data_IF_435555533416
#
_entry.id   IF_435555533416
#
_cell.length_a   1.000
_cell.length_b   1.000
_cell.length_c   1.000
_cell.angle_alpha   90.00
_cell.angle_beta   90.00
_cell.angle_gamma   90.00
#
_symmetry.space_group_name_H-M   'P 1'
#
loop_
_entity.id
_entity.type
_entity.pdbx_description
1 polymer ?
#
# COMPACT_ATOMS: atom_id res chain seq x y z
N UNK A 1 11.80 14.96 3.01
CA UNK A 1 11.48 13.68 2.61
C UNK A 1 11.95 13.37 1.31
N UNK A 2 12.22 12.01 0.28
CA UNK A 2 12.44 11.55 -0.71
C UNK A 2 11.75 10.89 -1.42
N UNK A 3 10.72 11.02 -2.70
CA UNK A 3 9.70 10.35 -3.03
C UNK A 3 10.51 9.64 -4.45
N UNK A 4 10.17 8.49 -4.65
CA UNK A 4 10.85 7.93 -5.78
C UNK A 4 9.68 7.18 -7.20
N UNK A 5 10.35 7.34 -8.38
CA UNK A 5 8.99 7.09 -9.57
C UNK A 5 9.68 6.17 -9.91
N UNK A 6 9.29 5.29 -10.03
CA UNK A 6 9.70 3.94 -10.68
C UNK A 6 8.36 3.93 -12.19
N UNK A 7 9.31 3.18 -13.30
CA UNK A 7 8.37 3.10 -14.26
C UNK A 7 8.61 2.43 -15.11
N UNK A 8 8.55 1.65 -16.23
CA UNK A 8 8.55 0.66 -17.28
C UNK A 8 9.87 0.75 -17.59
N UNK A 9 11.64 -0.22 -17.48
CA UNK A 9 12.70 -0.69 -17.58
C UNK A 9 13.36 0.50 -16.11
N UNK A 10 12.66 0.69 -15.59
CA UNK A 10 13.22 1.26 -14.12
C UNK A 10 13.82 0.11 -13.14
N UNK A 11 14.01 0.24 -11.98
CA UNK A 11 15.22 -0.33 -11.11
C UNK A 11 13.98 -1.07 -10.10
N UNK A 12 14.52 -2.11 -9.76
CA UNK A 12 13.32 -3.15 -8.67
C UNK A 12 13.71 -1.71 -7.38
N UNK A 13 12.06 -1.54 -7.09
CA UNK A 13 12.70 -0.97 -5.34
C UNK A 13 13.19 -1.25 -4.75
N UNK A 14 13.23 -2.80 -4.70
CA UNK A 14 14.04 -3.58 -3.30
C UNK A 14 15.07 -3.33 -3.20
N UNK A 15 15.52 -3.67 -4.81
CA UNK A 15 17.63 -3.00 -5.19
C UNK A 15 17.51 -1.79 -4.75
N UNK A 16 17.13 -1.06 -5.10
CA UNK A 16 17.23 0.50 -4.59
C UNK A 16 17.20 0.47 -3.09
N UNK A 17 16.25 0.54 -2.33
CA UNK A 17 16.19 0.46 -1.05
C UNK A 17 17.27 -0.14 0.02
N UNK A 18 17.50 -1.08 -0.52
CA UNK A 18 19.15 -2.51 0.08
C UNK A 18 20.30 -1.25 -0.20
N UNK A 19 20.75 -0.95 -1.55
CA UNK A 19 21.74 -0.03 -1.61
C UNK A 19 21.69 1.47 -1.32
N UNK A 20 20.54 1.59 -0.67
CA UNK A 20 20.64 2.98 0.22
C UNK A 20 20.88 2.51 1.91
N UNK A 21 20.56 1.70 2.25
CA UNK A 21 20.67 1.08 3.67
C UNK A 21 21.83 0.79 4.02
N UNK A 22 22.69 -0.36 2.47
CA UNK A 22 23.84 -0.74 3.05
C UNK A 22 24.98 0.36 2.87
N UNK A 23 24.31 1.82 1.79
CA UNK A 23 24.99 2.99 2.09
C UNK A 23 25.25 3.51 3.30
N UNK A 24 24.63 3.16 4.68
CA UNK A 24 24.77 3.62 5.90
C UNK A 24 24.18 4.99 5.92
N UNK A 25 22.68 5.52 5.08
CA UNK A 25 22.35 6.57 4.63
C UNK A 25 20.81 5.92 5.53
N UNK A 26 20.51 5.70 6.62
CA UNK A 26 19.58 5.37 7.27
C UNK A 26 18.97 6.44 7.88
N UNK A 27 19.32 6.81 8.56
CA UNK A 27 19.19 8.12 9.25
C UNK A 27 18.50 9.19 8.91
N UNK A 28 18.95 9.49 7.51
CA UNK A 28 18.72 11.11 6.65
C UNK A 28 17.51 10.33 5.55
N UNK A 29 17.33 9.23 5.13
CA UNK A 29 16.60 9.02 3.81
C UNK A 29 15.23 8.25 4.62
N UNK A 30 14.11 9.35 4.64
CA UNK A 30 12.22 8.54 4.50
C UNK A 30 12.25 8.92 3.19
N UNK A 31 11.76 7.44 2.76
CA UNK A 31 10.43 7.08 1.37
C UNK A 31 9.34 7.44 1.91
N UNK A 32 9.05 8.20 1.55
CA UNK A 32 7.23 8.61 1.54
C UNK A 32 6.41 7.64 0.58
N UNK A 33 7.08 7.51 -0.46
CA UNK A 33 6.36 6.11 -1.35
C UNK A 33 7.08 5.94 -2.76
N UNK A 34 6.24 5.08 -3.39
CA UNK A 34 6.78 4.80 -4.94
C UNK A 34 5.65 5.19 -5.72
N UNK A 35 6.17 5.90 -7.05
CA UNK A 35 4.61 6.26 -7.90
C UNK A 35 5.11 4.99 -8.96
N UNK A 36 4.76 4.03 -9.49
CA UNK A 36 4.22 3.35 -10.64
C UNK A 36 3.72 4.23 -11.70
N UNK A 37 4.49 3.96 -12.90
CA UNK A 37 3.65 4.32 -14.12
C UNK A 37 3.60 3.37 -15.48
N UNK A 38 2.66 2.94 -15.82
CA UNK A 38 2.50 1.88 -16.62
C UNK A 38 1.15 2.26 -17.85
N UNK A 39 1.41 1.26 -18.68
CA UNK A 39 0.25 1.79 -19.97
C UNK A 39 -1.11 1.03 -19.70
N UNK A 40 -2.44 1.77 -19.61
CA UNK A 40 -3.68 1.18 -19.17
C UNK A 40 -3.75 0.03 -20.27
N UNK A 41 -3.61 0.00 -21.65
CA UNK A 41 -3.67 -1.17 -22.34
C UNK A 41 -3.14 -2.58 -22.41
N UNK A 42 -1.80 -2.14 -21.39
CA UNK A 42 -0.70 -3.40 -21.73
C UNK A 42 -0.83 -4.20 -20.61
N UNK A 43 -1.32 -3.15 -19.10
CA UNK A 43 -1.08 -3.89 -17.81
C UNK A 43 -1.59 -5.36 -16.97
N UNK A 44 -2.67 -5.62 -18.23
CA UNK A 44 -2.87 -7.34 -18.15
C UNK A 44 -1.76 -8.23 -18.15
N UNK A 45 -0.95 -7.77 -19.14
CA UNK A 45 0.32 -8.67 -19.87
C UNK A 45 1.41 -7.59 -18.84
N UNK A 46 1.65 -6.71 -18.52
CA UNK A 46 2.70 -6.27 -17.64
C UNK A 46 2.62 -7.02 -16.39
N UNK A 47 1.36 -6.50 -15.92
CA UNK A 47 1.48 -6.96 -14.31
C UNK A 47 1.70 -8.72 -14.25
N UNK A 48 2.37 -9.59 -15.20
CA UNK A 48 2.74 -10.52 -14.73
C UNK A 48 4.42 -10.53 -14.88
N UNK A 49 4.92 -9.32 -15.62
CA UNK A 49 6.42 -8.98 -15.28
C UNK A 49 6.66 -9.31 -13.67
N UNK A 50 7.88 -9.81 -12.96
CA UNK A 50 8.26 -10.18 -11.97
C UNK A 50 8.51 -8.34 -11.22
N UNK A 51 9.45 -7.71 -12.47
CA UNK A 51 9.46 -6.24 -11.56
C UNK A 51 8.10 -5.24 -11.83
N UNK A 52 7.62 -5.56 -12.87
CA UNK A 52 6.23 -4.45 -12.73
C UNK A 52 5.31 -5.21 -11.39
N UNK A 53 4.91 -6.47 -10.77
CA UNK A 53 4.63 -7.13 -9.67
C UNK A 53 5.30 -6.25 -8.82
N UNK A 54 6.57 -6.38 -8.89
CA UNK A 54 7.68 -5.86 -7.28
C UNK A 54 7.08 -4.42 -7.01
N UNK A 55 7.13 -3.68 -8.37
CA UNK A 55 6.68 -1.94 -8.76
C UNK A 55 5.26 -1.80 -8.20
N UNK A 56 4.66 -2.22 -8.65
CA UNK A 56 3.24 -1.65 -7.78
C UNK A 56 2.85 -2.32 -6.80
N UNK A 57 3.69 -3.39 -6.28
CA UNK A 57 3.53 -3.70 -4.75
C UNK A 57 4.11 -2.99 -3.30
N UNK A 58 5.11 -2.28 -4.07
CA UNK A 58 5.37 -0.89 -3.43
C UNK A 58 5.16 0.21 -3.39
N UNK A 59 4.14 0.19 -4.68
CA UNK A 59 3.95 1.71 -4.67
C UNK A 59 2.80 2.26 -4.15
N UNK A 60 3.04 3.83 -3.62
CA UNK A 60 1.68 4.32 -2.94
C UNK A 60 0.64 5.04 -4.08
N UNK A 61 1.29 5.34 -5.15
CA UNK A 61 0.21 5.32 -6.29
C UNK A 61 0.68 4.92 -7.18
N UNK A 62 -0.45 4.18 -7.80
CA UNK A 62 -0.47 3.72 -9.80
C UNK A 62 -0.74 4.47 -11.05
N UNK A 63 -0.19 5.28 -11.70
CA UNK A 63 -0.75 5.96 -12.48
C UNK A 63 -0.81 5.35 -13.48
N UNK A 64 -1.74 5.21 -13.86
CA UNK A 64 -2.79 4.62 -15.25
C UNK A 64 -2.64 5.23 -16.47
N UNK A 65 -0.84 5.16 -17.32
CA UNK A 65 -0.66 6.46 -18.63
C UNK A 65 -1.42 5.83 -19.78
N UNK A 66 -1.74 7.18 -20.88
CA UNK A 66 -2.18 6.75 -22.27
C UNK A 66 -3.79 5.76 -21.82
N UNK A 67 -4.53 6.78 -20.73
CA UNK A 67 -5.72 5.98 -21.12
C UNK A 67 -6.65 6.14 -22.10
N UNK A 68 -6.24 7.63 -22.45
CA UNK A 68 -7.27 7.81 -23.41
C UNK A 68 -7.22 7.41 -24.78
N UNK A 69 -6.19 6.78 -24.73
CA UNK A 69 -5.92 5.15 -26.46
C UNK A 69 -7.09 3.97 -25.58
N UNK A 70 -7.29 3.90 -24.61
CA UNK A 70 -8.44 2.81 -24.07
C UNK A 70 -9.19 2.81 -23.78
N UNK A 71 -10.11 1.69 -23.99
CA UNK A 71 -11.42 1.74 -23.84
C UNK A 71 -11.94 1.46 -22.23
N UNK A 72 -13.42 2.06 -21.81
CA UNK A 72 -13.28 1.87 -20.75
C UNK A 72 -13.34 0.27 -19.40
N UNK A 73 -13.77 -0.84 -20.21
CA UNK A 73 -13.40 -1.91 -19.63
C UNK A 73 -11.78 -2.28 -19.62
N UNK A 74 -10.98 -2.03 -21.33
CA UNK A 74 -9.81 -2.37 -20.45
C UNK A 74 -8.82 -1.33 -19.18
N UNK A 75 -9.68 -0.07 -18.96
CA UNK A 75 -9.18 0.61 -18.18
C UNK A 75 -9.36 -0.19 -16.66
N UNK A 76 -10.90 -0.38 -16.56
CA UNK A 76 -11.97 -0.91 -15.59
C UNK A 76 -10.79 -1.95 -15.22
N UNK A 77 -10.56 -3.26 -16.13
CA UNK A 77 -9.89 -4.39 -15.80
C UNK A 77 -8.20 -4.08 -15.33
N UNK A 78 -7.83 -2.38 -15.85
CA UNK A 78 -6.39 -2.52 -15.60
C UNK A 78 -6.31 -2.17 -14.06
N UNK A 79 -7.58 -1.26 -13.66
CA UNK A 79 -7.88 -0.98 -12.03
C UNK A 79 -7.91 -2.02 -11.61
N UNK A 80 -8.95 -2.85 -11.33
CA UNK A 80 -8.96 -4.46 -10.81
C UNK A 80 -7.56 -5.35 -11.08
N UNK A 81 -6.72 -5.20 -11.72
CA UNK A 81 -5.54 -5.59 -11.77
C UNK A 81 -4.78 -5.19 -10.41
N UNK A 82 -4.29 -3.78 -10.86
CA UNK A 82 -3.99 -3.06 -9.50
C UNK A 82 -4.29 -3.54 -8.44
N UNK A 83 -5.32 -3.06 -7.72
CA UNK A 83 -5.97 -3.14 -6.72
C UNK A 83 -5.74 -5.33 -5.84
N UNK A 84 -5.83 -5.89 -7.17
CA UNK A 84 -5.69 -7.57 -6.70
C UNK A 84 -4.18 -7.48 -6.40
N UNK A 85 -3.15 -6.64 -7.07
CA UNK A 85 -1.88 -6.79 -6.37
C UNK A 85 -1.14 -5.81 -5.16
N UNK A 86 -1.87 -4.67 -4.82
CA UNK A 86 -1.94 -3.77 -4.04
C UNK A 86 -3.24 -3.38 -3.42
N UNK A 87 -4.15 -3.61 -3.03
CA UNK A 87 -4.98 -2.91 -2.59
C UNK A 87 -4.45 -1.44 -1.79
N UNK A 88 -3.77 -1.37 -0.75
CA UNK A 88 -3.21 0.20 -0.82
C UNK A 88 -2.84 0.88 -1.75
N UNK A 89 -2.73 0.88 -2.57
CA UNK A 89 -2.43 1.85 -3.68
C UNK A 89 -3.46 2.64 -4.75
N UNK A 90 -3.42 4.28 -4.48
CA UNK A 90 -4.39 5.03 -4.81
C UNK A 90 -4.21 4.80 -6.58
N UNK A 91 -4.72 4.86 -7.04
CA UNK A 91 -4.95 4.82 -8.43
C UNK A 91 -5.59 5.67 -9.84
N UNK A 92 -4.64 6.21 -10.10
CA UNK A 92 -4.92 7.39 -11.26
C UNK A 92 -4.47 7.52 -12.72
N UNK A 93 -5.55 7.58 -13.26
CA UNK A 93 -5.35 7.84 -14.42
C UNK A 93 -5.04 9.27 -15.28
N UNK A 94 -4.25 8.93 -16.75
CA UNK A 94 -3.70 10.53 -17.38
C UNK A 94 -3.77 9.81 -18.94
N UNK A 95 -4.00 11.23 -19.63
CA UNK A 95 -3.91 10.75 -20.82
C UNK A 95 -3.55 12.45 -21.33
N UNK A 96 -2.62 11.94 -22.43
CA UNK A 96 -1.97 12.86 -22.93
C UNK A 96 -0.56 14.04 -22.25
N UNK A 97 -0.54 13.13 -20.97
CA UNK A 97 0.44 14.17 -19.81
C UNK A 97 -0.47 15.03 -18.95
N UNK A 98 -1.45 14.75 -18.69
CA UNK A 98 -2.89 15.41 -17.88
C UNK A 98 -3.18 13.92 -17.44
N UNK A 99 -3.23 14.35 -15.94
CA UNK A 99 -3.66 13.58 -14.49
C UNK A 99 -5.25 13.89 -14.96
N UNK A 100 -6.56 12.83 -15.00
CA UNK A 100 -7.73 12.99 -14.89
C UNK A 100 -7.50 11.73 -13.06
N UNK A 101 -8.44 12.90 -12.57
CA UNK A 101 -8.19 12.99 -10.91
C UNK A 101 -8.05 13.88 -9.94
N UNK A 102 -8.36 13.53 -9.05
CA UNK A 102 -7.12 14.65 -7.96
C UNK A 102 -5.75 15.32 -8.37
N UNK A 103 -5.73 16.46 -8.85
CA UNK A 103 -4.01 16.95 -9.56
C UNK A 103 -2.81 17.42 -8.74
N UNK A 104 -3.25 16.91 -7.76
CA UNK A 104 -2.16 16.97 -6.74
C UNK A 104 -1.49 15.35 -6.09
N UNK A 105 -0.32 15.22 -5.85
CA UNK A 105 -0.39 14.18 -5.54
C UNK A 105 -0.66 13.92 -3.48
N UNK A 106 -0.77 15.42 -2.63
CA UNK A 106 -1.32 15.34 -1.28
C UNK A 106 -2.94 15.09 -1.68
N UNK A 107 -3.89 15.45 -2.74
CA UNK A 107 -4.93 14.93 -3.17
C UNK A 107 -5.32 13.47 -2.99
N UNK A 108 -4.58 13.28 -3.92
CA UNK A 108 -4.50 11.81 -3.87
C UNK A 108 -4.41 10.54 -3.22
N UNK A 109 -3.17 11.34 -2.05
CA UNK A 109 -3.07 10.43 -0.58
C UNK A 109 -3.96 10.97 0.20
N UNK A 110 -5.23 11.73 0.05
CA UNK A 110 -5.96 12.37 1.00
C UNK A 110 -7.35 12.18 0.78
N UNK A 111 -7.51 11.65 -0.35
CA UNK A 111 -8.72 10.36 -0.58
C UNK A 111 -8.66 8.88 -0.11
N UNK A 112 -7.50 8.90 0.47
CA UNK A 112 -7.38 7.28 1.21
C UNK A 112 -7.49 7.67 2.67
N UNK A 113 -8.02 8.68 3.51
CA UNK A 113 -8.62 8.61 4.74
C UNK A 113 -9.83 7.81 4.62
N UNK A 114 -10.60 7.64 3.48
CA UNK A 114 -12.05 6.83 3.65
C UNK A 114 -12.44 5.54 3.12
N UNK A 115 -11.71 5.50 2.13
CA UNK A 115 -11.99 4.71 1.56
C UNK A 115 -11.34 3.09 0.92
N UNK A 116 -11.34 2.47 1.55
CA UNK A 116 -10.57 0.77 0.66
C UNK A 116 -11.64 0.13 1.13
N UNK A 117 -12.07 -0.61 0.50
CA UNK A 117 -13.03 -1.85 1.17
C UNK A 117 -12.51 -2.20 -0.85
N UNK A 118 -11.80 -3.51 -0.55
CA UNK A 118 -11.77 -4.20 -1.60
C UNK A 118 -10.73 -5.67 -1.51
N UNK A 119 -11.16 -6.92 -0.62
CA UNK A 119 -10.54 -8.23 -0.34
C UNK A 119 -10.72 -8.99 -1.70
N UNK A 120 -10.20 -8.81 -2.67
CA UNK A 120 -9.74 -9.71 -4.02
C UNK A 120 -8.71 -10.92 -3.49
N UNK A 121 -9.06 -12.08 -3.63
CA UNK A 121 -7.76 -13.12 -3.18
C UNK A 121 -7.46 -13.22 -4.41
N UNK A 122 -5.88 -12.67 -4.64
CA UNK A 122 -4.82 -13.23 -5.82
C UNK A 122 -4.99 -14.43 -6.14
N UNK A 123 -6.06 -15.20 -7.00
CA UNK A 123 -5.54 -16.25 -7.28
C UNK A 123 -4.44 -16.77 -7.92
N UNK A 124 -3.84 -17.19 -7.43
CA UNK A 124 -1.80 -17.37 -7.42
C UNK A 124 -2.12 -18.35 -8.46
N UNK A 125 -0.98 -17.99 -9.74
CA UNK A 125 -0.38 -18.43 -11.01
C UNK A 125 0.92 -18.51 -10.54
N UNK A 126 1.65 -19.53 -10.09
CA UNK A 126 2.89 -20.39 -10.29
C UNK A 126 4.17 -19.55 -10.53
N UNK A 127 4.13 -18.23 -10.02
CA UNK A 127 5.63 -17.27 -10.43
C UNK A 127 4.95 -16.12 -9.09
N UNK A 128 6.07 -16.44 -7.99
CA UNK A 128 6.28 -15.21 -7.02
C UNK A 128 5.19 -14.39 -6.91
N UNK A 129 3.89 -15.21 -6.09
CA UNK A 129 2.61 -13.77 -5.81
C UNK A 129 2.78 -13.36 -5.02
N UNK A 130 3.11 -11.84 -5.02
CA UNK A 130 2.92 -10.94 -3.94
C UNK A 130 1.46 -10.88 -3.42
N UNK A 131 1.10 -11.66 -1.51
CA UNK A 131 0.08 -11.34 -1.20
C UNK A 131 -0.07 -9.52 -1.07
N UNK A 132 -1.63 -9.40 -0.49
CA UNK A 132 -1.99 -8.17 -0.53
C UNK A 132 -3.15 -8.63 0.41
N UNK A 133 -3.45 -7.99 2.26
CA UNK A 133 -4.28 -8.11 2.77
C UNK A 133 -4.89 -7.34 3.51
N UNK A 134 -6.11 -7.03 3.45
CA UNK A 134 -6.84 -5.49 4.56
C UNK A 134 -7.21 -6.03 5.47
N UNK A 135 -6.41 -5.88 6.76
CA UNK A 135 -7.15 -5.86 8.27
C UNK A 135 -8.02 -4.65 8.50
N UNK A 136 -9.55 -5.01 8.66
CA UNK A 136 -10.11 -3.73 9.25
C UNK A 136 -10.85 -4.20 10.49
N UNK A 137 -11.13 -3.35 11.43
CA UNK A 137 -11.90 -3.43 12.75
C UNK A 137 -12.78 -2.15 12.73
N UNK A 138 -14.52 -2.44 13.16
CA UNK A 138 -15.59 -1.85 13.23
C UNK A 138 -15.03 -0.78 14.78
N UNK A 139 -14.04 0.06 14.88
CA UNK A 139 -14.08 0.44 15.88
C UNK A 139 -12.19 1.03 16.34
N UNK A 140 -11.94 1.05 18.00
CA UNK A 140 -10.91 1.66 18.34
C UNK A 140 -10.37 0.16 18.64
N UNK A 141 -8.76 0.06 18.37
CA UNK A 141 -7.83 -0.90 18.83
C UNK A 141 -7.11 -0.15 20.24
N UNK A 142 -6.89 -1.19 20.95
CA UNK A 142 -5.81 -0.86 22.36
C UNK A 142 -4.37 -0.41 21.25
N UNK A 143 -3.95 0.28 21.72
CA UNK A 143 -2.09 0.82 21.35
C UNK A 143 -1.17 -0.02 21.74
N UNK A 144 -1.10 -1.01 22.72
CA UNK A 144 -0.09 -1.43 23.43
C UNK A 144 -0.15 -3.32 22.45
N UNK A 145 -1.25 -3.39 22.41
CA UNK A 145 -1.69 -4.76 21.50
C UNK A 145 -1.48 -4.52 19.98
N UNK A 146 -1.66 -3.48 19.44
CA UNK A 146 -1.29 -3.21 18.04
C UNK A 146 0.05 -3.36 17.85
N UNK A 147 1.13 -2.86 18.97
CA UNK A 147 2.33 -2.86 19.48
C UNK A 147 2.91 -4.18 18.85
N UNK A 148 2.63 -4.43 20.13
CA UNK A 148 2.87 -6.27 20.07
C UNK A 148 2.41 -6.92 18.84
N UNK A 149 1.66 -7.10 17.91
CA UNK A 149 0.87 -7.22 16.68
C UNK A 149 1.84 -6.84 15.66
N UNK A 150 2.52 -5.61 15.62
CA UNK A 150 3.49 -5.50 14.93
C UNK A 150 4.94 -6.14 15.20
N UNK A 151 5.15 -6.53 16.35
CA UNK A 151 6.68 -7.01 16.53
C UNK A 151 6.50 -8.52 16.69
N UNK A 152 5.40 -8.56 16.79
CA UNK A 152 5.15 -10.22 16.74
C UNK A 152 4.65 -10.70 15.79
N UNK A 153 3.40 -10.74 14.61
CA UNK A 153 2.64 -10.92 13.89
C UNK A 153 3.22 -10.43 12.60
N UNK A 154 3.50 -8.92 12.17
CA UNK A 154 4.01 -8.92 11.46
C UNK A 154 5.25 -9.10 10.79
N UNK A 155 6.10 -8.72 11.90
CA UNK A 155 7.82 -8.92 12.16
C UNK A 155 8.17 -9.95 11.55
N UNK A 156 7.27 -11.57 11.65
CA UNK A 156 7.36 -13.23 11.06
C UNK A 156 7.75 -12.88 9.47
N UNK A 157 6.97 -11.89 8.77
CA UNK A 157 7.48 -11.72 7.40
C UNK A 157 8.59 -10.54 7.07
N UNK A 158 9.35 -10.76 8.13
CA UNK A 158 10.87 -9.56 7.78
C UNK A 158 11.41 -10.21 6.53
N UNK A 159 11.79 -9.29 5.91
CA UNK A 159 12.41 -9.45 4.39
C UNK A 159 11.43 -9.31 3.20
N UNK A 160 10.84 -10.01 4.12
CA UNK A 160 9.00 -10.51 3.11
C UNK A 160 8.15 -8.94 2.70
N UNK A 161 8.49 -8.22 3.48
CA UNK A 161 6.96 -7.26 3.37
C UNK A 161 7.84 -6.48 2.57
N UNK A 162 6.89 -5.46 1.30
CA UNK A 162 6.63 -4.49 0.35
C UNK A 162 6.45 -3.24 1.23
N UNK A 163 4.94 -3.18 2.03
CA UNK A 163 4.42 -2.09 2.58
C UNK A 163 3.63 -2.16 3.04
N UNK A 164 3.46 -1.48 4.37
CA UNK A 164 2.23 -1.30 5.45
C UNK A 164 2.00 -0.06 5.17
N UNK A 165 0.43 0.02 5.16
CA UNK A 165 -0.17 1.44 4.95
C UNK A 165 -1.49 1.40 6.11
N UNK A 166 -1.90 1.84 6.95
CA UNK A 166 -2.94 1.86 7.95
C UNK A 166 -3.01 3.15 8.66
N UNK A 167 -4.78 3.00 8.85
CA UNK A 167 -5.05 3.90 9.61
C UNK A 167 -5.83 3.72 10.98
N UNK A 168 -5.59 4.16 12.34
CA UNK A 168 -6.11 3.26 13.68
C UNK A 168 -7.07 4.31 14.09
N UNK A 169 -8.19 3.78 14.64
CA UNK A 169 -8.30 4.54 15.61
C UNK A 169 -7.85 4.12 17.27
N UNK A 170 -7.31 4.82 17.69
CA UNK A 170 -6.44 4.26 19.17
C UNK A 170 -7.24 4.42 20.34
N UNK A 171 -7.81 3.75 21.06
CA UNK A 171 -8.63 3.77 22.40
C UNK A 171 -7.94 4.97 23.04
N UNK A 172 -8.34 6.33 23.43
CA UNK A 172 -7.74 7.36 24.14
C UNK A 172 -7.26 8.37 23.49
N UNK A 173 -7.00 8.11 22.11
CA UNK A 173 -6.10 9.18 21.25
C UNK A 173 -7.60 10.04 20.29
N UNK A 174 -7.99 11.26 20.35
CA UNK A 174 -8.39 11.64 19.03
C UNK A 174 -7.92 11.79 17.67
N UNK A 175 -6.58 12.06 17.41
CA UNK A 175 -6.26 11.67 16.60
C UNK A 175 -6.05 10.39 15.39
N UNK A 176 -6.38 10.19 14.77
CA UNK A 176 -5.36 9.33 13.68
C UNK A 176 -4.10 8.81 14.23
N UNK A 177 -4.12 7.58 14.23
CA UNK A 177 -2.47 7.37 14.32
C UNK A 177 -2.51 6.44 12.65
N UNK A 178 -1.28 7.42 12.22
CA UNK A 178 -0.94 6.84 10.64
C UNK A 178 0.30 5.71 10.81
N UNK A 179 -0.01 4.38 10.18
CA UNK A 179 1.09 3.53 10.29
C UNK A 179 1.35 3.38 9.03
N UNK A 180 2.75 3.35 8.23
CA UNK A 180 3.38 3.33 7.38
C UNK A 180 4.72 2.55 7.52
N UNK A 181 5.06 1.93 6.33
CA UNK A 181 5.87 1.35 6.63
C UNK A 181 6.83 0.66 4.97
N UNK A 182 7.68 0.70 4.74
CA UNK A 182 8.33 0.26 3.68
C UNK A 182 9.59 -0.95 3.93
N UNK A 183 9.37 -2.21 3.38
CA UNK A 183 10.20 -3.17 3.64
C UNK A 183 9.95 -3.61 5.06
N UNK A 184 11.00 -3.63 5.69
CA UNK A 184 10.61 -3.92 7.93
C UNK A 184 11.14 -2.15 8.03
N UNK A 185 10.89 -1.45 7.61
CA UNK A 185 10.61 0.08 8.23
C UNK A 185 9.54 0.07 8.55
N UNK A 186 8.59 0.58 9.66
CA UNK A 186 7.39 0.96 9.96
C UNK A 186 7.67 1.99 10.77
N UNK A 187 7.13 3.19 10.35
CA UNK A 187 6.79 4.64 11.05
C UNK A 187 5.38 5.15 11.40
N UNK A 188 5.44 5.57 12.63
CA UNK A 188 3.69 5.84 13.07
C UNK A 188 3.87 7.43 12.80
N UNK A 189 2.87 7.94 12.24
CA UNK A 189 2.58 9.40 12.72
C UNK A 189 1.28 9.62 13.00
N UNK A 190 1.00 11.02 13.49
CA UNK A 190 -0.22 11.15 13.66
C UNK A 190 -0.94 12.48 12.82
N UNK A 191 -2.41 11.97 12.39
CA UNK A 191 -2.82 12.47 11.62
C UNK A 191 -4.00 13.68 11.97
N UNK A 192 -4.73 13.94 11.42
CA UNK A 192 -6.39 14.49 11.77
C UNK A 192 -6.90 14.57 12.96
N UNK A 193 -7.80 15.40 13.50
CA UNK A 193 -8.12 14.41 14.60
C UNK A 193 -9.62 13.87 14.28
N UNK A 194 -10.22 12.59 14.37
CA UNK A 194 -11.47 12.51 13.99
C UNK A 194 -12.62 13.15 13.35
N UNK A 195 -12.66 14.02 14.70
CA UNK A 195 -14.08 14.72 14.38
C UNK A 195 -15.36 13.83 14.43
N UNK A 196 -16.28 14.01 14.34
CA UNK A 196 -17.50 13.55 13.75
C UNK A 196 -17.55 12.34 12.75
N UNK A 197 -16.35 11.92 12.31
CA UNK A 197 -15.98 10.87 11.37
C UNK A 197 -16.60 9.18 12.19
N UNK A 198 -17.03 8.37 11.94
CA UNK A 198 -16.73 6.62 12.34
C UNK A 198 -15.22 6.37 12.64
N UNK A 199 -14.69 6.15 13.84
CA UNK A 199 -13.56 5.52 13.98
C UNK A 199 -13.77 3.87 14.05
N UNK A 200 -12.66 3.96 12.66
CA UNK A 200 -12.53 2.53 11.95
C UNK A 200 -11.00 2.47 11.81
N UNK A 201 -10.73 1.44 12.36
CA UNK A 201 -9.35 0.55 12.53
C UNK A 201 -8.84 0.11 10.87
N UNK A 202 -7.84 0.28 10.16
CA UNK A 202 -7.48 0.03 8.86
C UNK A 202 -6.17 -0.45 8.74
N UNK A 203 -5.54 -0.89 8.69
CA UNK A 203 -4.47 -1.96 7.70
C UNK A 203 -4.07 -2.69 6.72
N UNK A 204 -3.33 -2.38 5.87
CA UNK A 204 -2.88 -3.11 4.44
C UNK A 204 -1.58 -3.52 4.50
N UNK A 205 -1.41 -4.28 4.36
CA UNK A 205 -0.32 -5.02 4.16
C UNK A 205 0.08 -6.26 2.77
N UNK A 206 0.88 -5.52 2.51
CA UNK A 206 1.54 -5.95 1.01
C UNK A 206 2.97 -7.17 1.84
N UNK A 207 3.25 -8.04 0.86
CA UNK A 207 4.12 -8.83 1.21
C UNK A 207 4.74 -10.21 0.56
N UNK A 208 5.28 -10.77 0.76
CA UNK A 208 5.50 -12.58 0.07
C UNK A 208 5.04 -13.72 0.94
N UNK A 209 4.58 -14.54 0.92
CA UNK A 209 4.12 -15.83 1.95
C UNK A 209 3.47 -15.42 2.85
N UNK A 210 2.47 -14.46 3.08
CA UNK A 210 1.84 -14.03 4.36
C UNK A 210 0.76 -14.96 4.57
N UNK A 211 0.62 -14.95 5.71
CA UNK A 211 -0.10 -16.18 6.94
C UNK A 211 -1.58 -14.64 6.58
N UNK A 212 -2.19 -14.62 6.02
CA UNK A 212 -3.67 -13.76 5.35
C UNK A 212 -4.52 -14.16 6.78
N UNK A 213 -5.00 -15.67 7.04
CA UNK A 213 -5.87 -15.68 8.13
C UNK A 213 -4.90 -15.47 9.56
N UNK A 214 -3.60 -15.88 9.46
CA UNK A 214 -3.15 -15.81 11.17
C UNK A 214 -3.18 -13.39 11.17
N UNK A 215 -3.08 -13.10 9.74
CA UNK A 215 -3.00 -11.97 10.35
C UNK A 215 -4.08 -11.28 11.14
N UNK A 216 -5.62 -11.42 10.36
CA UNK A 216 -6.58 -11.39 10.40
C UNK A 216 -6.97 -11.51 12.18
N UNK A 217 -6.38 -13.03 12.26
CA UNK A 217 -7.18 -13.15 13.52
C UNK A 217 -6.37 -12.34 14.15
N UNK A 218 -5.16 -12.15 14.22
CA UNK A 218 -4.49 -11.51 15.42
C UNK A 218 -4.97 -9.86 15.28
N UNK A 219 -5.06 -9.57 14.08
CA UNK A 219 -5.20 -7.81 14.07
C UNK A 219 -6.55 -7.69 14.67
N UNK A 220 -7.91 -8.96 14.99
CA UNK A 220 -8.94 -8.89 15.42
C UNK A 220 -8.44 -9.10 17.62
N UNK A 221 -7.99 -9.15 17.70
CA UNK A 221 -7.06 -9.46 19.18
C UNK A 221 -7.29 -7.72 19.86
N UNK A 222 -6.56 -7.17 18.43
CA UNK A 222 -6.42 -5.61 19.10
C UNK A 222 -7.38 -4.88 19.40
N UNK A 223 -9.09 -4.88 19.48
CA UNK A 223 -9.31 -4.85 19.55
C UNK A 223 -9.56 -3.72 21.04
N UNK A 224 -9.88 -2.42 21.28
CA UNK A 224 -10.22 -2.10 22.57
C UNK A 224 -11.34 -2.32 23.46
N UNK A 225 -11.19 -2.88 24.31
CA UNK A 225 -12.56 -3.50 25.50
C UNK A 225 -13.67 -2.44 25.52
#
# INVERSE_FOLDING_TARGET
STRMRFGRGAASPAGVLRAIASGGGTDAFRLDGVDHRDDAGRLEVLATEDLAVEQIGYADVVVLSRADACSPEALRRAEERVAVQNGAAAIASAARGEMRGPSTLEALLGLRRADFVQTTPAKATHHHAYESVSLTLDGEVDGERFADFVETEVARFSGRLLRTKGILAVAGLEQRMIVQGVADLVEITFGEPWGDAKRTSRVAIVGFGLDVGSLERAFTTCAAS
#
